data_IF_681218794833
#
_entry.id   IF_681218794833
#
_cell.length_a   1.000
_cell.length_b   1.000
_cell.length_c   1.000
_cell.angle_alpha   90.00
_cell.angle_beta   90.00
_cell.angle_gamma   90.00
#
_symmetry.space_group_name_H-M   'P 1'
#
loop_
_entity.id
_entity.type
_entity.pdbx_description
1 polymer ?
#
# COMPACT_ATOMS: atom_id res chain seq x y z
N UNK A 1 -1.79 -5.34 39.08
CA UNK A 1 -2.89 -5.06 38.05
C UNK A 1 -1.47 -5.69 36.72
N UNK A 2 -1.82 -6.62 36.40
CA UNK A 2 -1.19 -7.51 34.73
C UNK A 2 -1.97 -6.60 34.03
N UNK A 3 -1.59 -5.33 33.16
CA UNK A 3 -2.14 -4.96 31.83
C UNK A 3 -1.22 -5.76 31.32
N UNK A 4 -1.91 -6.83 30.49
CA UNK A 4 -2.08 -7.64 29.31
C UNK A 4 -1.36 -6.35 28.46
N UNK A 5 -0.01 -6.02 27.69
CA UNK A 5 -0.15 -5.59 26.95
C UNK A 5 -0.94 -5.01 25.61
N UNK A 6 -1.66 -4.30 25.45
CA UNK A 6 -2.29 -4.75 23.87
C UNK A 6 -1.61 -4.04 23.00
N UNK A 7 -0.81 -4.99 21.98
CA UNK A 7 0.50 -4.87 21.04
C UNK A 7 -0.53 -3.94 20.04
N UNK A 8 -0.29 -2.54 19.79
CA UNK A 8 -1.04 -2.12 18.17
C UNK A 8 -0.60 -2.86 17.40
N UNK A 9 -2.20 -3.18 16.44
CA UNK A 9 -2.21 -3.99 15.25
C UNK A 9 -2.14 -3.10 14.01
N UNK A 10 -1.47 -3.38 13.41
CA UNK A 10 -1.40 -2.90 11.92
C UNK A 10 -1.15 -3.66 11.19
N UNK A 11 -1.54 -3.24 9.74
CA UNK A 11 -0.54 -4.25 8.16
C UNK A 11 0.30 -3.90 8.12
N UNK A 12 0.83 -5.12 8.11
CA UNK A 12 2.62 -5.22 7.32
C UNK A 12 2.24 -5.40 6.03
N UNK A 13 2.07 -4.50 4.74
CA UNK A 13 2.65 -5.11 3.73
C UNK A 13 3.29 -4.37 2.94
N UNK A 14 4.14 -4.24 1.43
CA UNK A 14 4.39 -3.68 0.78
C UNK A 14 3.92 -4.16 -0.90
N UNK A 15 3.40 -2.99 -1.97
CA UNK A 15 3.25 -3.23 -3.30
C UNK A 15 3.60 -2.24 -4.35
N UNK A 16 4.09 -2.34 -5.44
CA UNK A 16 4.47 -1.38 -6.32
C UNK A 16 3.79 -1.25 -7.33
N UNK A 17 2.28 -1.56 -7.00
CA UNK A 17 0.85 -1.06 -7.50
C UNK A 17 -0.10 -0.37 -7.31
N UNK A 18 -0.58 -0.55 -6.25
CA UNK A 18 -1.60 -0.27 -5.11
C UNK A 18 -1.19 -0.49 -4.13
N UNK A 19 -2.65 0.50 -2.73
CA UNK A 19 -2.90 -0.49 -1.53
C UNK A 19 -3.61 -1.64 -1.65
N UNK A 20 -4.36 -1.54 -2.37
CA UNK A 20 -5.09 -2.71 -2.78
C UNK A 20 -4.50 -3.91 -2.56
N UNK A 21 -3.32 -3.79 -3.78
CA UNK A 21 -2.17 -4.60 -4.19
C UNK A 21 -1.87 -5.13 -2.61
N UNK A 22 -1.25 -3.91 -2.36
CA UNK A 22 -0.53 -4.29 -0.90
C UNK A 22 -1.44 -5.41 0.04
N UNK A 23 -2.73 -4.50 0.40
CA UNK A 23 -3.37 -5.69 0.96
C UNK A 23 -3.58 -7.01 1.17
N UNK A 24 -3.38 -7.24 -0.13
CA UNK A 24 -3.65 -8.86 -0.19
C UNK A 24 -2.03 -9.64 -0.61
N UNK A 25 -1.23 -8.46 0.22
CA UNK A 25 0.44 -9.37 -0.20
C UNK A 25 0.65 -9.21 1.32
N UNK A 26 0.08 -8.90 2.64
CA UNK A 26 0.56 -9.23 3.43
C UNK A 26 -0.30 -9.16 4.75
N UNK A 27 -0.67 -9.53 5.85
CA UNK A 27 -1.19 -9.56 6.86
C UNK A 27 -1.71 -8.07 7.65
N UNK A 28 -2.62 -8.46 8.77
CA UNK A 28 -2.34 -7.39 9.85
C UNK A 28 -1.57 -8.11 11.19
N UNK A 29 -0.85 -7.87 11.78
CA UNK A 29 -0.46 -8.21 12.43
C UNK A 29 0.10 -6.99 14.01
N UNK A 30 0.34 -8.16 15.18
CA UNK A 30 0.62 -7.08 15.82
C UNK A 30 2.44 -6.59 15.94
N UNK A 31 2.08 -5.20 16.33
CA UNK A 31 3.62 -4.54 16.56
C UNK A 31 4.58 -4.82 17.18
N UNK A 32 5.59 -5.76 17.04
CA UNK A 32 6.49 -6.42 18.22
C UNK A 32 8.10 -5.40 17.66
N UNK A 33 9.10 -5.22 18.94
CA UNK A 33 10.27 -5.00 18.05
C UNK A 33 10.90 -5.55 17.26
N UNK A 34 10.88 -7.42 17.17
CA UNK A 34 11.21 -7.66 16.01
C UNK A 34 10.80 -7.18 14.58
N UNK A 35 9.82 -7.35 14.32
CA UNK A 35 8.54 -6.60 13.13
C UNK A 35 9.16 -5.34 13.25
N UNK A 36 9.00 -4.11 13.76
CA UNK A 36 9.77 -2.95 13.62
C UNK A 36 11.19 -3.18 12.97
N UNK A 37 12.06 -3.86 13.62
CA UNK A 37 13.60 -3.93 13.41
C UNK A 37 13.54 -4.49 12.12
N UNK A 38 12.74 -5.36 11.56
CA UNK A 38 12.49 -6.02 10.33
C UNK A 38 12.37 -4.95 9.42
N UNK A 39 11.51 -4.42 9.22
CA UNK A 39 10.53 -3.28 8.35
C UNK A 39 12.01 -1.92 8.32
N UNK A 40 12.32 -1.24 9.33
CA UNK A 40 13.89 -0.52 9.46
C UNK A 40 14.79 -1.18 8.33
N UNK A 41 15.19 -2.27 9.06
CA UNK A 41 16.45 -2.39 8.08
C UNK A 41 16.16 -2.93 6.46
N UNK A 42 14.67 -3.22 6.21
CA UNK A 42 13.96 -3.37 4.59
C UNK A 42 14.44 -2.35 4.17
N UNK A 43 14.09 -0.73 5.01
CA UNK A 43 13.98 0.31 4.31
C UNK A 43 15.21 1.22 4.77
N UNK A 44 16.41 0.71 5.51
CA UNK A 44 17.76 1.70 5.83
C UNK A 44 18.90 2.24 4.68
N UNK A 45 18.59 1.41 3.62
CA UNK A 45 19.30 2.35 2.52
C UNK A 45 18.72 3.15 2.01
N UNK A 46 17.52 3.74 2.31
CA UNK A 46 16.48 4.65 1.56
C UNK A 46 16.33 5.74 2.98
N UNK A 47 16.58 5.60 3.76
CA UNK A 47 16.18 5.99 4.76
C UNK A 47 16.86 5.47 6.14
N UNK A 48 18.01 6.49 6.17
CA UNK A 48 19.17 6.08 7.54
C UNK A 48 18.79 6.54 8.77
N UNK A 49 17.54 6.83 8.75
CA UNK A 49 17.46 7.04 10.26
C UNK A 49 16.02 6.46 10.48
N UNK A 50 16.15 5.61 10.11
CA UNK A 50 15.41 4.06 10.99
C UNK A 50 16.15 2.88 11.16
N UNK A 51 16.69 3.02 12.43
CA UNK A 51 17.34 2.54 13.40
C UNK A 51 16.77 1.79 14.08
N UNK A 52 17.24 0.26 13.98
CA UNK A 52 16.86 -0.53 14.91
C UNK A 52 16.57 -0.26 16.71
N UNK A 53 15.80 -0.44 17.25
CA UNK A 53 15.50 -0.34 18.19
C UNK A 53 14.75 -0.71 19.43
N UNK A 54 14.62 -1.14 20.73
CA UNK A 54 14.38 -1.70 21.65
C UNK A 54 12.52 -1.57 22.18
N UNK A 55 12.43 -0.23 21.94
CA UNK A 55 10.97 0.32 22.31
C UNK A 55 9.72 -0.64 22.46
N UNK A 56 8.87 -0.28 23.17
CA UNK A 56 8.12 -1.06 23.42
C UNK A 56 6.34 -0.20 23.27
N UNK A 57 6.37 0.93 22.55
CA UNK A 57 5.46 1.56 21.79
C UNK A 57 5.60 2.20 20.59
N UNK A 58 4.22 1.51 19.32
CA UNK A 58 4.46 1.44 18.42
C UNK A 58 3.68 2.31 18.02
N UNK A 59 3.46 2.80 16.72
CA UNK A 59 2.78 3.43 15.62
C UNK A 59 2.50 2.40 14.14
N UNK A 60 1.17 2.86 13.59
CA UNK A 60 1.29 2.33 11.61
C UNK A 60 1.84 3.45 11.53
N UNK A 61 2.45 3.15 10.45
CA UNK A 61 2.57 3.90 9.13
C UNK A 61 1.40 3.46 7.95
N UNK A 62 1.35 4.56 7.21
CA UNK A 62 1.12 4.38 5.39
C UNK A 62 1.98 4.95 4.71
N UNK A 63 2.05 4.72 3.48
CA UNK A 63 3.13 5.45 2.74
C UNK A 63 2.59 5.30 1.09
N UNK A 64 2.64 6.06 0.25
CA UNK A 64 3.17 5.97 -1.28
C UNK A 64 4.61 7.18 -1.49
N UNK A 65 5.25 6.54 -2.87
CA UNK A 65 6.41 7.07 -2.87
C UNK A 65 6.47 6.47 -4.45
N UNK A 66 7.75 7.37 -4.86
CA UNK A 66 8.14 6.60 -6.07
C UNK A 66 9.85 7.42 -6.32
N UNK A 67 10.39 6.84 -7.26
CA UNK A 67 12.07 6.57 -7.00
C UNK A 67 12.59 7.62 -8.29
N UNK A 68 13.23 8.24 -7.66
CA UNK A 68 14.11 9.36 -8.95
C UNK A 68 15.14 8.94 -9.22
N UNK A 69 15.78 9.23 -10.79
CA UNK A 69 16.75 9.01 -11.74
C UNK A 69 17.85 10.36 -10.27
N UNK A 70 19.09 10.30 -10.74
CA UNK A 70 19.59 10.96 -10.65
C UNK A 70 19.69 12.67 -10.81
N UNK A 71 19.06 12.51 -11.93
CA UNK A 71 18.66 13.81 -12.73
C UNK A 71 17.24 14.67 -12.19
N UNK A 72 16.39 14.12 -11.07
CA UNK A 72 15.33 14.48 -10.44
C UNK A 72 14.52 13.84 -11.30
N UNK A 73 14.13 13.41 -12.63
CA UNK A 73 12.91 12.22 -13.75
C UNK A 73 12.31 11.07 -12.51
N UNK A 74 11.22 10.99 -12.98
CA UNK A 74 10.63 9.62 -12.29
C UNK A 74 11.13 8.57 -13.32
N UNK A 75 11.08 7.61 -12.33
CA UNK A 75 11.68 5.88 -12.85
C UNK A 75 10.62 4.82 -13.22
N UNK A 76 9.50 5.84 -12.88
CA UNK A 76 8.54 4.89 -13.07
C UNK A 76 7.86 3.30 -11.69
N UNK A 77 9.32 3.74 -10.92
CA UNK A 77 9.41 2.30 -9.82
C UNK A 77 8.27 3.46 -8.44
N UNK A 78 7.10 2.67 -7.92
CA UNK A 78 6.34 3.01 -7.18
C UNK A 78 6.11 1.99 -6.06
N UNK A 79 5.85 2.50 -4.51
CA UNK A 79 6.07 1.90 -3.24
C UNK A 79 4.57 2.41 -2.51
N UNK A 80 4.10 1.06 -2.18
CA UNK A 80 2.99 1.48 -1.52
C UNK A 80 3.00 0.84 -0.24
N UNK A 81 2.81 1.35 0.86
CA UNK A 81 3.43 0.22 2.10
C UNK A 81 2.71 1.18 3.43
N UNK A 82 2.18 -0.37 3.79
CA UNK A 82 1.87 -0.30 5.29
C UNK A 82 2.63 -1.34 6.57
N UNK A 83 3.19 -0.71 7.49
CA UNK A 83 3.50 -1.04 8.70
C UNK A 83 3.60 -1.00 10.50
N UNK A 84 4.19 -1.27 11.52
CA UNK A 84 4.70 -0.97 12.18
C UNK A 84 6.06 0.02 12.62
N UNK A 85 6.13 1.09 13.35
CA UNK A 85 7.23 1.87 13.80
C UNK A 85 7.51 2.00 15.05
N UNK A 86 7.86 2.29 16.13
CA UNK A 86 8.64 2.95 16.99
C UNK A 86 7.41 4.04 17.07
N UNK A 87 7.32 4.39 18.48
CA UNK A 87 6.19 5.62 18.78
C UNK A 87 6.78 6.69 18.69
N UNK A 88 8.33 6.90 19.23
CA UNK A 88 9.66 7.65 19.48
C UNK A 88 10.14 7.94 17.51
N UNK A 89 9.83 6.82 16.67
CA UNK A 89 10.62 7.13 15.14
C UNK A 89 9.64 8.01 14.22
N UNK A 90 10.01 9.04 13.70
CA UNK A 90 9.46 9.57 12.36
C UNK A 90 9.33 8.86 11.20
N UNK A 91 8.93 8.66 10.76
CA UNK A 91 9.27 7.23 9.44
C UNK A 91 8.77 7.96 8.42
N UNK A 92 7.84 9.11 8.42
CA UNK A 92 7.76 9.83 7.29
C UNK A 92 9.03 11.14 6.59
N UNK A 93 10.14 10.75 7.42
CA UNK A 93 11.07 11.89 7.87
C UNK A 93 12.22 11.05 6.83
N UNK A 94 13.33 11.61 6.47
CA UNK A 94 14.98 11.13 6.27
C UNK A 94 15.23 10.03 5.26
N UNK A 95 13.98 10.33 4.35
CA UNK A 95 14.67 9.38 3.38
C UNK A 95 15.10 9.75 2.23
N UNK A 96 15.99 9.60 1.64
CA UNK A 96 16.81 9.71 0.66
C UNK A 96 16.34 10.92 -0.41
N UNK A 97 17.03 11.60 -0.88
CA UNK A 97 17.01 12.60 -2.05
C UNK A 97 16.35 11.55 -2.98
N UNK A 98 16.81 10.60 -3.53
CA UNK A 98 16.23 9.59 -4.33
C UNK A 98 14.42 9.01 -4.32
N UNK A 99 14.32 9.28 -3.05
CA UNK A 99 12.99 8.98 -3.01
C UNK A 99 11.76 10.23 -2.92
N UNK A 100 10.88 9.96 -3.89
CA UNK A 100 9.75 11.11 -3.90
C UNK A 100 8.50 10.50 -2.84
N UNK A 101 8.16 11.31 -1.63
CA UNK A 101 7.10 10.39 -1.05
C UNK A 101 5.91 11.44 -0.95
N UNK A 102 5.18 11.06 -1.73
CA UNK A 102 3.74 11.77 -2.63
C UNK A 102 2.43 11.62 -1.56
N UNK A 103 2.77 10.33 -0.23
CA UNK A 103 1.90 11.04 0.97
C UNK A 103 2.62 9.68 1.84
N UNK A 104 2.46 10.78 3.26
CA UNK A 104 3.18 9.68 4.27
C UNK A 104 2.38 9.86 5.59
N UNK A 105 1.80 8.77 6.11
CA UNK A 105 1.02 9.25 7.47
C UNK A 105 1.44 8.12 8.89
N UNK A 106 1.53 8.92 9.91
CA UNK A 106 1.43 7.58 10.82
C UNK A 106 0.28 7.58 11.92
N UNK A 107 0.18 6.85 12.97
CA UNK A 107 -1.12 6.51 13.71
C UNK A 107 -0.95 6.07 14.52
N UNK A 108 -1.84 5.44 16.01
CA UNK A 108 -1.54 5.32 17.37
C UNK A 108 -2.65 3.95 17.74
N UNK A 109 -3.96 4.19 16.57
CA UNK A 109 -4.80 3.06 17.07
C UNK A 109 -4.94 2.20 15.83
N UNK A 110 -5.25 0.55 16.54
CA UNK A 110 -5.57 -0.46 15.80
C UNK A 110 -6.00 0.03 14.51
N UNK A 111 -5.17 -0.73 13.17
CA UNK A 111 -5.57 -0.67 12.24
C UNK A 111 -5.71 0.74 11.43
N UNK A 112 -5.19 1.97 11.72
CA UNK A 112 -5.58 3.14 11.13
C UNK A 112 -4.70 3.45 10.33
N UNK A 113 -3.95 2.38 9.79
CA UNK A 113 -3.35 2.64 8.40
C UNK A 113 -4.26 2.08 7.01
N UNK A 114 -5.40 1.34 7.58
CA UNK A 114 -6.38 1.49 6.30
C UNK A 114 -7.42 2.46 6.15
N UNK A 115 -7.80 3.63 6.69
CA UNK A 115 -8.24 4.56 6.84
C UNK A 115 -7.61 5.42 4.83
N UNK A 116 -8.36 5.47 4.41
CA UNK A 116 -8.36 6.12 3.13
C UNK A 116 -8.29 7.44 3.15
N UNK A 117 -7.07 7.79 3.10
CA UNK A 117 -6.91 10.04 2.81
C UNK A 117 -7.38 9.84 1.52
N UNK A 118 -8.77 9.33 1.47
CA UNK A 118 -9.68 10.42 0.28
C UNK A 118 -10.37 11.33 1.46
N UNK A 119 -10.27 12.17 0.99
CA UNK A 119 -11.32 13.83 1.47
C UNK A 119 -12.29 13.13 0.95
N UNK A 120 -13.39 12.90 2.02
CA UNK A 120 -14.63 12.67 1.94
C UNK A 120 -14.92 14.06 1.74
N UNK A 121 -15.13 14.93 0.61
CA UNK A 121 -15.73 16.28 0.29
C UNK A 121 -17.42 15.70 0.27
N UNK A 122 -17.68 15.45 0.95
CA UNK A 122 -19.18 15.43 0.84
C UNK A 122 -19.76 17.05 0.73
N UNK A 123 -20.27 16.87 -0.48
CA UNK A 123 -20.99 18.61 -1.06
C UNK A 123 -21.78 19.14 -0.21
N UNK A 124 -21.11 20.17 0.31
CA UNK A 124 -22.04 21.04 1.36
C UNK A 124 -23.61 21.14 1.01
N UNK A 125 -24.18 20.82 1.48
CA UNK A 125 -25.50 20.43 1.47
C UNK A 125 -26.13 22.07 2.22
N UNK A 126 -25.91 23.29 1.23
CA UNK A 126 -26.69 24.09 1.06
C UNK A 126 -27.51 24.29 1.28
N UNK A 127 -28.38 24.62 2.88
CA UNK A 127 -29.87 24.78 2.65
C UNK A 127 -30.20 26.34 2.29
N UNK A 128 -30.88 25.96 1.31
CA UNK A 128 -31.69 26.98 0.82
C UNK A 128 -32.99 27.09 1.28
N UNK A 129 -32.97 28.48 1.65
CA UNK A 129 -34.79 28.45 1.73
C UNK A 129 -35.60 28.35 0.91
N UNK A 130 -36.64 28.11 0.88
CA UNK A 130 -38.04 27.86 0.29
C UNK A 130 -38.30 29.03 -0.32
N UNK A 131 -38.38 29.46 -1.55
CA UNK A 131 -38.76 30.21 -2.29
C UNK A 131 -40.13 29.40 -3.41
N UNK A 132 -41.20 29.28 -3.10
CA UNK A 132 -42.24 28.70 -4.20
C UNK A 132 -42.07 29.51 -5.50
N UNK A 133 -42.20 29.23 -6.25
CA UNK A 133 -43.52 29.52 -7.38
C UNK A 133 -43.85 28.40 -8.17
N UNK A 134 -45.38 28.53 -8.24
CA UNK A 134 -46.53 27.37 -8.85
C UNK A 134 -45.90 26.78 -10.69
N UNK A 135 -46.79 25.78 -10.78
CA UNK A 135 -46.91 25.39 -12.06
C UNK A 135 -46.18 24.26 -12.95
N UNK A 136 -46.13 23.16 -13.54
CA UNK A 136 -47.23 23.10 -13.69
C UNK A 136 -47.01 21.29 -14.25
N UNK A 137 -48.10 20.42 -14.46
CA UNK A 137 -48.02 18.90 -14.32
C UNK A 137 -47.61 18.18 -15.77
N UNK A 138 -46.76 17.37 -16.41
CA UNK A 138 -46.69 16.52 -17.39
C UNK A 138 -45.80 15.04 -17.42
N UNK A 139 -47.03 14.20 -16.81
CA UNK A 139 -46.56 12.91 -17.55
C UNK A 139 -45.12 11.96 -17.53
N UNK A 140 -44.98 10.63 -17.07
CA UNK A 140 -44.02 9.95 -17.87
C UNK A 140 -43.89 9.29 -18.52
N UNK A 141 -42.50 9.11 -19.69
CA UNK A 141 -41.87 8.11 -20.61
C UNK A 141 -41.43 6.88 -20.04
N UNK A 142 -41.85 5.95 -20.51
CA UNK A 142 -41.22 4.28 -19.93
C UNK A 142 -40.00 4.19 -21.21
N UNK A 143 -39.27 2.82 -20.36
CA UNK A 143 -38.46 2.13 -21.02
C UNK A 143 -38.59 1.63 -22.16
N UNK A 144 -37.62 1.73 -23.04
CA UNK A 144 -37.01 0.52 -24.20
C UNK A 144 -36.24 0.68 -24.22
N UNK A 145 -35.83 -1.48 -24.47
CA UNK A 145 -34.40 -1.72 -24.42
C UNK A 145 -33.86 -1.63 -26.06
N UNK A 146 -32.50 -1.77 -26.52
CA UNK A 146 -31.76 -2.32 -27.24
C UNK A 146 -30.15 -3.00 -27.18
N UNK A 147 -30.67 -4.43 -27.29
CA UNK A 147 -29.10 -5.45 -27.42
C UNK A 147 -28.61 -5.37 -28.40
N UNK A 148 -27.05 -5.55 -28.27
CA UNK A 148 -26.09 -5.41 -29.67
C UNK A 148 -25.13 -6.71 -29.19
N UNK A 149 -25.12 -7.81 -29.39
CA UNK A 149 -24.47 -8.83 -29.49
C UNK A 149 -22.96 -8.73 -30.06
N UNK A 150 -22.46 -9.62 -29.18
CA UNK A 150 -20.54 -9.77 -29.67
C UNK A 150 -20.45 -10.77 -30.44
N UNK A 151 -19.79 -10.48 -31.67
CA UNK A 151 -19.56 -11.45 -32.99
C UNK A 151 -18.50 -12.12 -32.47
N UNK A 152 -18.82 -13.39 -32.36
CA UNK A 152 -17.14 -14.78 -32.25
C UNK A 152 -16.65 -14.61 -33.95
N UNK A 153 -15.69 -14.67 -33.92
CA UNK A 153 -14.67 -15.07 -35.00
C UNK A 153 -13.20 -16.14 -34.57
N UNK A 154 -13.26 -17.57 -34.54
CA UNK A 154 -12.21 -18.62 -34.48
C UNK A 154 -11.52 -19.08 -35.44
N UNK A 155 -10.06 -19.23 -35.62
CA UNK A 155 -9.33 -20.06 -36.27
C UNK A 155 -8.36 -19.05 -36.71
N UNK A 156 -7.28 -19.97 -35.88
CA UNK A 156 -6.78 -20.87 -35.53
C UNK A 156 -4.94 -20.88 -36.62
N UNK A 157 -3.80 -21.30 -35.69
CA UNK A 157 -2.84 -21.51 -35.93
C UNK A 157 -1.67 -22.02 -34.47
N UNK A 158 -1.44 -23.17 -34.57
CA UNK A 158 -0.91 -23.84 -34.26
C UNK A 158 0.71 -22.94 -33.96
N UNK A 159 1.76 -22.73 -33.02
CA UNK A 159 2.88 -23.36 -33.34
C UNK A 159 3.88 -23.31 -31.45
N UNK A 160 4.08 -24.70 -31.24
CA UNK A 160 4.05 -25.30 -30.66
C UNK A 160 6.18 -24.90 -30.70
N UNK A 161 6.53 -24.39 -29.39
CA UNK A 161 7.75 -24.22 -29.28
C UNK A 161 8.23 -24.11 -27.83
N UNK A 162 8.66 -25.23 -26.61
CA UNK A 162 9.88 -25.70 -26.39
C UNK A 162 10.43 -24.71 -25.54
N UNK A 163 10.70 -25.12 -24.01
CA UNK A 163 11.92 -25.45 -23.35
C UNK A 163 12.79 -24.19 -23.32
N UNK A 164 12.69 -23.91 -21.61
CA UNK A 164 13.45 -22.88 -20.57
C UNK A 164 13.97 -23.49 -19.58
N UNK A 165 13.74 -24.61 -18.80
CA UNK A 165 13.99 -24.54 -17.74
C UNK A 165 15.28 -24.05 -17.39
N UNK A 166 15.15 -22.96 -16.04
CA UNK A 166 16.06 -22.24 -15.53
C UNK A 166 16.32 -23.39 -14.35
N UNK A 167 17.45 -23.80 -14.84
CA UNK A 167 18.43 -24.72 -13.52
C UNK A 167 18.61 -23.88 -12.27
N UNK A 168 18.25 -24.28 -11.47
CA UNK A 168 18.90 -24.23 -9.90
C UNK A 168 20.16 -24.66 -9.48
N UNK A 169 21.03 -23.89 -9.61
CA UNK A 169 22.52 -24.83 -9.34
C UNK A 169 22.51 -24.31 -7.94
N UNK A 170 22.27 -25.25 -6.82
CA UNK A 170 22.64 -26.07 -5.87
C UNK A 170 23.87 -25.54 -5.61
N UNK A 171 24.72 -25.22 -4.51
CA UNK A 171 25.58 -25.37 -3.14
C UNK A 171 26.79 -25.75 -3.88
N UNK A 172 27.82 -24.97 -3.32
CA UNK A 172 28.97 -25.93 -2.52
C UNK A 172 29.08 -25.25 -1.39
N UNK A 173 29.27 -26.19 -0.35
CA UNK A 173 29.87 -25.99 0.75
C UNK A 173 31.06 -25.92 1.02
N UNK A 174 31.73 -25.42 1.73
CA UNK A 174 33.09 -25.46 1.93
C UNK A 174 32.85 -25.26 3.64
N UNK A 175 33.08 -26.62 4.20
CA UNK A 175 33.69 -27.27 5.38
C UNK A 175 34.79 -27.76 5.36
N UNK A 176 35.77 -27.25 6.02
CA UNK A 176 37.07 -27.91 6.21
C UNK A 176 38.41 -26.64 6.89
N UNK A 177 38.98 -26.10 7.62
CA UNK A 177 39.16 -26.82 8.76
C UNK A 177 39.33 -26.39 9.96
N UNK A 178 38.69 -26.43 10.96
CA UNK A 178 39.45 -26.51 12.64
C UNK A 178 41.20 -27.46 12.46
N UNK A 179 41.92 -26.64 12.87
CA UNK A 179 42.66 -26.83 13.74
C UNK A 179 44.39 -26.30 13.92
#
# INVERSE_FOLDING_TARGET
VISAGWSLICRNCFSSESFDKCKLMGPQMNCTVDVVNEIHARFSADNPTLLPGNGTEFKCFRFNAWRKYPNGTDTGLRGFGQGCTFNSTDFCKGWDSSVNMTSCSTCTKDNCDEESSTPTDTPPVTNVPTSQPTTTATTPATTTATTKKPSNGATGLQQQMQLGAVILVLMNVILGARN
#
